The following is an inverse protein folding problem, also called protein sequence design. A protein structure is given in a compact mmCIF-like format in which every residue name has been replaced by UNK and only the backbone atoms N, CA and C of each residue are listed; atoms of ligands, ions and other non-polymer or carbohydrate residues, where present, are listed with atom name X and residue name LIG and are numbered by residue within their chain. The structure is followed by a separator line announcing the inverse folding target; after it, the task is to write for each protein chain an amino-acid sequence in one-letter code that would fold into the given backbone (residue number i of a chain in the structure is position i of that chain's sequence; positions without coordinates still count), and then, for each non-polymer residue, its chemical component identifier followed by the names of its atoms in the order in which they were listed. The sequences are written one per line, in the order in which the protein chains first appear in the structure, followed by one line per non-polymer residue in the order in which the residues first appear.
data_IF_039875857801
#
_entry.id   IF_039875857801
#
_cell.length_a   1.000
_cell.length_b   1.000
_cell.length_c   1.000
_cell.angle_alpha   90.00
_cell.angle_beta   90.00
_cell.angle_gamma   90.00
#
_symmetry.space_group_name_H-M   'P 1'
#
loop_
_entity.id
_entity.type
_entity.pdbx_description
1 polymer ?
#
# COMPACT_ATOMS: atom_id res chain seq x y z
N UNK A 1 -0.95 -9.74 -5.99
CA UNK A 1 -1.26 -8.08 -6.49
C UNK A 1 -2.05 -7.81 -5.24
N UNK A 2 -1.72 -6.42 -5.02
CA UNK A 2 -2.66 -5.92 -3.93
C UNK A 2 -3.49 -4.84 -4.43
N UNK A 3 -4.88 -4.88 -3.92
CA UNK A 3 -5.90 -4.18 -3.71
C UNK A 3 -5.53 -2.80 -3.49
N UNK A 4 -5.91 -1.47 -4.37
CA UNK A 4 -5.33 -0.08 -3.93
C UNK A 4 -6.14 0.69 -3.83
N UNK A 5 -7.04 0.95 -2.51
CA UNK A 5 -7.76 1.73 -2.19
C UNK A 5 -7.75 3.19 -1.77
N UNK A 6 -7.79 3.68 -2.62
CA UNK A 6 -8.00 5.60 -1.98
C UNK A 6 -8.96 6.19 -1.48
N UNK A 7 -8.16 6.94 -0.29
CA UNK A 7 -8.76 7.77 0.59
C UNK A 7 -9.39 8.94 0.38
N UNK A 8 -10.82 9.43 0.37
CA UNK A 8 -11.62 10.85 -0.30
C UNK A 8 -10.18 11.93 0.02
N UNK A 9 -9.70 11.92 1.12
CA UNK A 9 -8.33 12.90 1.53
C UNK A 9 -7.40 12.88 0.35
N UNK A 10 -7.08 11.69 -0.08
CA UNK A 10 -5.94 11.73 -1.21
C UNK A 10 -6.40 12.01 -2.80
N UNK A 11 -7.92 11.86 -2.75
CA UNK A 11 -8.21 12.07 -4.18
C UNK A 11 -8.56 13.77 -4.23
N UNK A 12 -9.28 14.41 -2.78
CA UNK A 12 -9.20 15.48 -3.04
C UNK A 12 -7.80 16.34 -3.08
N UNK A 13 -6.83 16.11 -2.77
CA UNK A 13 -5.40 16.34 -3.18
C UNK A 13 -4.72 15.85 -4.23
N UNK A 14 -4.89 15.16 -5.01
CA UNK A 14 -4.31 14.51 -6.17
C UNK A 14 -5.24 15.45 -6.92
N UNK A 15 -6.27 16.18 -7.09
CA UNK A 15 -7.44 16.99 -7.44
C UNK A 15 -7.10 18.14 -8.00
N UNK A 16 -6.36 18.76 -6.97
CA UNK A 16 -5.45 20.04 -6.83
C UNK A 16 -4.74 19.96 -7.39
N UNK A 17 -3.61 18.98 -8.23
CA UNK A 17 -3.05 19.04 -9.44
C UNK A 17 -3.40 19.60 -10.58
N UNK A 18 -2.79 20.66 -11.08
CA UNK A 18 -3.81 21.13 -12.37
C UNK A 18 -3.10 20.52 -13.67
N UNK A 19 -2.10 19.97 -13.59
CA UNK A 19 -1.05 19.87 -14.74
C UNK A 19 -1.81 18.15 -14.71
N UNK A 20 -2.02 17.80 -16.10
CA UNK A 20 -2.16 16.24 -16.10
C UNK A 20 -1.68 15.40 -16.48
N UNK A 21 -0.65 15.37 -16.78
CA UNK A 21 0.73 14.27 -17.36
C UNK A 21 1.32 14.12 -15.75
N UNK A 22 1.17 14.90 -14.87
CA UNK A 22 2.23 14.84 -13.07
C UNK A 22 1.01 14.07 -12.72
N UNK A 23 -0.61 14.10 -12.83
CA UNK A 23 -1.46 13.70 -12.29
C UNK A 23 -1.46 12.03 -12.39
N UNK A 24 -1.60 11.59 -14.01
CA UNK A 24 -1.27 10.53 -14.28
C UNK A 24 0.56 9.65 -14.30
N UNK A 25 1.21 10.02 -14.03
CA UNK A 25 2.38 9.92 -13.24
C UNK A 25 2.16 9.18 -12.07
N UNK A 26 1.18 9.88 -11.50
CA UNK A 26 1.53 9.59 -10.17
C UNK A 26 0.18 8.24 -10.28
N UNK A 27 -0.91 8.19 -10.53
CA UNK A 27 -1.57 7.02 -10.87
C UNK A 27 -1.44 5.68 -11.12
N UNK A 28 0.04 6.16 -12.37
CA UNK A 28 0.62 4.77 -12.68
C UNK A 28 1.81 4.23 -11.41
N UNK A 29 2.48 5.24 -10.79
CA UNK A 29 3.31 5.03 -9.45
C UNK A 29 3.00 4.19 -8.65
N UNK A 30 1.15 4.76 -8.35
CA UNK A 30 0.51 4.18 -7.44
C UNK A 30 0.08 2.63 -7.81
N UNK A 31 -0.04 2.77 -9.10
CA UNK A 31 -0.69 1.22 -9.61
C UNK A 31 0.47 0.10 -9.82
N UNK A 32 1.65 0.38 -9.79
CA UNK A 32 3.20 0.37 -9.53
C UNK A 32 3.16 -0.58 -7.98
N UNK A 33 2.58 -0.33 -7.12
CA UNK A 33 2.20 0.00 -5.36
C UNK A 33 1.47 -2.17 -5.59
N UNK A 34 0.76 -1.74 -6.68
CA UNK A 34 0.47 -3.63 -6.54
C UNK A 34 0.99 -4.61 -6.54
N UNK A 35 2.32 -4.30 -6.76
CA UNK A 35 3.84 -5.42 -6.81
C UNK A 35 4.44 -5.07 -5.06
N UNK A 36 3.65 -4.44 -4.55
CA UNK A 36 4.95 -4.15 -3.08
C UNK A 36 4.74 -5.47 -2.78
N UNK A 37 6.14 -5.60 -1.59
CA UNK A 37 6.74 -4.70 -1.32
C UNK A 37 8.29 -4.72 -2.49
N UNK A 38 8.06 -5.25 -3.89
CA UNK A 38 8.93 -4.86 -5.04
C UNK A 38 8.45 -4.33 -5.60
N UNK A 39 8.17 -2.72 -4.75
CA UNK A 39 8.35 -1.85 -5.44
C UNK A 39 10.25 -0.49 -5.35
N UNK A 40 10.43 0.09 -6.52
CA UNK A 40 11.38 1.03 -6.35
C UNK A 40 10.72 2.45 -5.48
N UNK A 41 11.59 3.26 -5.07
CA UNK A 41 11.17 4.55 -4.12
C UNK A 41 10.22 4.48 -2.87
N UNK A 42 10.31 3.38 -2.54
CA UNK A 42 9.20 3.31 -1.43
C UNK A 42 10.09 3.23 0.23
N UNK A 43 9.76 4.07 0.91
CA UNK A 43 10.66 3.85 2.53
C UNK A 43 9.54 3.78 3.40
N UNK A 44 9.79 3.24 4.17
CA UNK A 44 8.80 2.73 5.60
C UNK A 44 9.49 4.62 6.78
N UNK A 45 8.46 4.90 7.02
CA UNK A 45 8.44 6.54 8.27
C UNK A 45 9.36 5.95 9.60
N UNK A 46 10.05 6.31 9.95
CA UNK A 46 10.33 5.95 11.20
C UNK A 46 9.31 6.01 12.34
N UNK A 47 8.49 7.08 12.26
CA UNK A 47 8.33 7.50 13.20
C UNK A 47 6.57 7.30 13.47
N UNK A 48 6.05 6.70 12.47
CA UNK A 48 4.65 5.93 11.52
C UNK A 48 4.25 5.34 11.71
N UNK A 49 3.67 3.98 11.36
CA UNK A 49 3.01 3.00 10.34
C UNK A 49 2.86 3.37 9.11
N UNK A 50 3.25 3.94 8.71
CA UNK A 50 3.03 4.46 6.82
C UNK A 50 4.50 4.35 6.59
N UNK A 51 4.30 4.38 4.82
CA UNK A 51 4.90 4.14 3.74
C UNK A 51 4.73 5.46 3.20
N UNK A 52 6.10 5.57 2.38
CA UNK A 52 6.10 6.84 1.45
C UNK A 52 6.77 6.93 0.19
N UNK A 53 6.21 6.43 -0.46
CA UNK A 53 6.79 6.92 -2.72
C UNK A 53 6.99 7.85 -2.92
N UNK A 54 8.15 7.98 -3.52
CA UNK A 54 8.64 9.29 -4.15
C UNK A 54 8.37 9.31 -5.52
N UNK A 55 7.68 10.22 -6.14
CA UNK A 55 7.50 10.66 -7.71
C UNK A 55 7.87 12.06 -7.77
N UNK A 56 9.05 12.13 -8.52
CA UNK A 56 9.26 12.97 -9.36
C UNK A 56 9.49 14.15 -7.52
N UNK A 57 8.97 15.48 -8.01
CA UNK A 57 8.94 16.37 -6.96
C UNK A 57 8.00 16.07 -5.70
N UNK A 58 6.50 14.87 -5.66
CA UNK A 58 5.81 14.46 -4.99
C UNK A 58 6.23 13.17 -4.30
N UNK A 59 5.01 13.45 -3.14
CA UNK A 59 5.27 12.20 -2.23
C UNK A 59 3.98 11.75 -2.15
N UNK A 60 3.64 10.56 -2.11
CA UNK A 60 2.67 9.35 -1.65
C UNK A 60 2.92 8.93 -0.67
N UNK A 61 1.86 9.13 0.90
CA UNK A 61 1.87 8.64 1.67
C UNK A 61 0.77 7.38 1.92
N UNK A 62 1.00 6.17 2.33
CA UNK A 62 -0.07 4.86 2.09
C UNK A 62 0.36 4.25 3.36
N UNK A 63 -0.67 3.71 3.86
CA UNK A 63 -0.43 2.22 4.64
C UNK A 63 -0.72 1.27 4.29
N UNK A 64 0.01 -0.20 4.21
CA UNK A 64 -0.84 -1.63 4.03
C UNK A 64 -1.54 -1.86 5.21
N UNK A 65 -2.56 -2.35 4.89
CA UNK A 65 -3.58 -3.25 5.61
C UNK A 65 -3.45 -4.24 5.13
N UNK A 66 -2.41 -5.56 6.05
CA UNK A 66 -3.19 -7.15 5.78
C UNK A 66 -4.45 -7.26 5.92
N UNK A 67 -5.22 -8.21 5.26
CA UNK A 67 -5.95 -8.30 5.22
C UNK A 67 -6.28 -9.59 6.64
N UNK A 68 -6.40 -9.47 7.53
CA UNK A 68 -5.57 -10.48 8.75
C UNK A 68 -6.13 -11.77 8.61
N UNK A 69 -4.97 -13.05 8.96
CA UNK A 69 -4.99 -14.28 9.22
C UNK A 69 -5.60 -14.53 10.44
N UNK A 70 -6.16 -15.07 10.39
CA UNK A 70 -6.98 -16.16 11.65
C UNK A 70 -6.40 -17.85 11.92
N UNK A 71 -5.80 -17.87 12.72
CA UNK A 71 -5.31 -19.28 13.43
C UNK A 71 -6.48 -20.03 14.36
N UNK A 72 -7.07 -20.65 13.11
CA UNK A 72 -8.26 -21.61 13.94
C UNK A 72 -8.05 -22.44 15.16
N UNK A 73 -6.34 -23.16 15.10
CA UNK A 73 -6.08 -24.22 15.38
C UNK A 73 -4.64 -24.80 15.46
N UNK A 74 -4.43 -25.23 16.37
CA UNK A 74 -2.86 -25.83 16.19
C UNK A 74 -3.02 -26.89 16.73
N UNK A 75 -2.51 -28.63 16.11
CA UNK A 75 -2.52 -29.14 16.52
C UNK A 75 -1.13 -30.37 16.44
N UNK A 76 -1.08 -31.48 17.02
CA UNK A 76 -0.07 -32.36 16.69
C UNK A 76 -0.11 -33.08 15.82
N UNK A 77 0.46 -33.03 14.53
CA UNK A 77 0.26 -34.08 13.67
C UNK A 77 -0.31 -35.99 13.74
N UNK A 78 0.07 -36.21 14.72
CA UNK A 78 -0.37 -37.59 15.06
C UNK A 78 -1.37 -37.91 16.53
N UNK A 79 -1.98 -36.55 16.53
CA UNK A 79 -3.29 -36.66 17.49
C UNK A 79 -4.50 -37.72 17.52
N UNK A 80 -4.43 -38.92 17.27
CA UNK A 80 -5.71 -39.66 17.11
C UNK A 80 -6.77 -39.83 17.97
N UNK A 81 -7.73 -38.98 18.47
CA UNK A 81 -8.69 -38.84 19.32
C UNK A 81 -9.64 -39.62 19.16
N UNK A 82 -10.22 -40.89 19.67
CA UNK A 82 -11.15 -41.49 18.84
C UNK A 82 -12.61 -41.09 19.78
#
# INVERSE_FOLDING_TARGET
MKNIKWRPKALKQLRKIKDYHTRETIYDAVDDLKNFPNCSNVKKLKDRDEFRLRVGRWRVFFTESFEILYIEEVKIRNENTY
#
